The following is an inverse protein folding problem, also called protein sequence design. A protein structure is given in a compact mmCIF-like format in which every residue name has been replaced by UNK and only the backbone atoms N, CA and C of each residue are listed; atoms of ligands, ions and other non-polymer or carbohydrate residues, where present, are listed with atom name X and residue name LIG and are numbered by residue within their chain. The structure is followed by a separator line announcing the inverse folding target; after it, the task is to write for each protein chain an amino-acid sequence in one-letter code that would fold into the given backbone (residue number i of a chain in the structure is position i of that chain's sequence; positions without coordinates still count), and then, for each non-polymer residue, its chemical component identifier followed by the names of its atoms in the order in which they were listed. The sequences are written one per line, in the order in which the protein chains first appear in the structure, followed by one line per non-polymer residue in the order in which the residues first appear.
data_IF_640077713968
#
_entry.id   IF_640077713968
#
_cell.length_a   1.000
_cell.length_b   1.000
_cell.length_c   1.000
_cell.angle_alpha   90.00
_cell.angle_beta   90.00
_cell.angle_gamma   90.00
#
_symmetry.space_group_name_H-M   'P 1'
#
loop_
_entity.id
_entity.type
_entity.pdbx_description
1 polymer ?
#
# COMPACT_ATOMS: atom_id res chain seq x y z
N UNK A 1 -14.92 -14.81 -24.18
CA UNK A 1 -15.36 -15.69 -22.93
C UNK A 1 -15.09 -15.95 -21.57
N UNK A 2 -13.66 -15.84 -21.46
CA UNK A 2 -12.99 -15.99 -19.84
C UNK A 2 -13.68 -15.21 -18.81
N UNK A 3 -13.56 -13.46 -19.20
CA UNK A 3 -13.69 -12.84 -18.65
C UNK A 3 -15.05 -12.93 -18.00
N UNK A 4 -16.23 -13.55 -18.54
CA UNK A 4 -17.56 -13.86 -17.63
C UNK A 4 -17.97 -14.91 -16.95
N UNK A 5 -17.27 -16.00 -16.96
CA UNK A 5 -16.75 -16.88 -16.20
C UNK A 5 -15.58 -16.36 -14.59
N UNK A 6 -14.96 -15.97 -14.85
CA UNK A 6 -14.30 -15.58 -13.73
C UNK A 6 -15.12 -14.38 -13.19
N UNK A 7 -15.91 -13.41 -13.74
CA UNK A 7 -16.66 -12.52 -12.94
C UNK A 7 -17.33 -12.55 -11.43
N UNK A 8 -18.45 -14.15 -11.65
CA UNK A 8 -18.54 -14.24 -10.04
C UNK A 8 -17.83 -15.35 -9.26
N UNK A 9 -16.37 -15.58 -9.51
CA UNK A 9 -15.45 -16.05 -8.90
C UNK A 9 -14.84 -14.82 -8.02
N UNK A 10 -14.88 -13.41 -8.66
CA UNK A 10 -14.50 -12.12 -8.59
C UNK A 10 -14.72 -11.83 -7.62
N UNK A 11 -16.15 -11.76 -8.14
CA UNK A 11 -17.23 -10.71 -7.14
C UNK A 11 -17.31 -11.61 -5.90
N UNK A 12 -17.68 -13.04 -6.02
CA UNK A 12 -17.58 -14.12 -4.88
C UNK A 12 -16.09 -13.67 -3.67
N UNK A 13 -15.17 -13.54 -4.35
CA UNK A 13 -14.09 -13.11 -3.56
C UNK A 13 -14.17 -11.67 -2.83
N UNK A 14 -14.32 -10.90 -3.50
CA UNK A 14 -14.61 -9.44 -2.91
C UNK A 14 -16.21 -9.73 -2.24
N UNK A 15 -17.13 -10.59 -2.16
CA UNK A 15 -18.16 -10.27 -1.28
C UNK A 15 -18.17 -11.00 -0.23
N UNK A 16 -16.93 -12.13 -0.15
CA UNK A 16 -16.21 -12.89 0.87
C UNK A 16 -15.47 -12.08 2.05
N UNK A 17 -14.82 -11.11 1.13
CA UNK A 17 -13.27 -10.23 1.80
C UNK A 17 -14.05 -9.12 2.20
N UNK A 18 -15.14 -8.15 2.01
CA UNK A 18 -16.41 -7.45 2.65
C UNK A 18 -16.84 -8.21 3.84
N UNK A 19 -17.48 -9.35 3.95
CA UNK A 19 -18.44 -10.02 5.19
C UNK A 19 -16.96 -10.01 6.39
N UNK A 20 -15.76 -10.66 5.64
CA UNK A 20 -14.43 -10.72 6.72
C UNK A 20 -14.02 -9.41 7.63
N UNK A 21 -14.20 -8.63 6.55
CA UNK A 21 -13.66 -6.95 7.09
C UNK A 21 -14.94 -6.34 8.17
N UNK A 22 -16.45 -6.68 7.72
CA UNK A 22 -17.20 -6.08 8.37
C UNK A 22 -17.23 -6.96 10.01
N UNK A 23 -17.25 -8.33 9.68
CA UNK A 23 -17.11 -9.51 10.75
C UNK A 23 -15.43 -8.95 11.81
N UNK A 24 -14.46 -8.39 11.51
CA UNK A 24 -12.77 -8.08 12.00
C UNK A 24 -13.75 -6.61 12.63
N UNK A 25 -14.33 -5.57 11.84
CA UNK A 25 -14.46 -4.58 12.38
C UNK A 25 -15.12 -4.62 13.24
N UNK A 26 -16.59 -5.28 13.52
CA UNK A 26 -17.23 -5.87 14.45
C UNK A 26 -16.96 -6.30 16.01
N UNK A 27 -15.36 -7.17 15.96
CA UNK A 27 -14.71 -7.35 17.08
C UNK A 27 -13.77 -6.73 17.23
N UNK A 28 -13.25 -6.16 16.35
CA UNK A 28 -12.35 -4.91 16.64
C UNK A 28 -12.58 -4.05 17.69
N UNK A 29 -11.71 -3.65 18.86
CA UNK A 29 -11.43 -2.22 19.68
C UNK A 29 -11.52 -0.97 19.01
N UNK A 30 -11.72 -0.04 19.57
CA UNK A 30 -12.06 1.31 18.64
C UNK A 30 -10.40 1.66 17.39
N UNK A 31 -9.43 1.74 18.11
CA UNK A 31 -8.23 1.40 17.76
C UNK A 31 -8.39 0.62 16.17
N UNK A 32 -8.87 -0.37 16.38
CA UNK A 32 -8.88 -2.01 15.65
C UNK A 32 -9.80 -1.43 14.78
N UNK A 33 -10.38 -0.78 14.90
CA UNK A 33 -11.71 0.17 13.89
C UNK A 33 -11.28 0.96 12.98
N UNK A 34 -10.43 2.30 13.28
CA UNK A 34 -10.47 2.78 13.18
C UNK A 34 -8.70 2.76 11.81
N UNK A 35 -8.38 1.48 11.90
CA UNK A 35 -6.71 1.14 11.56
C UNK A 35 -8.04 0.51 10.30
N UNK A 36 -8.75 -0.07 10.38
CA UNK A 36 -9.54 -1.12 9.21
C UNK A 36 -10.04 0.38 8.33
N UNK A 37 -10.89 1.07 8.76
CA UNK A 37 -11.19 2.09 8.01
C UNK A 37 -10.30 3.20 7.38
N UNK A 38 -9.51 3.32 7.88
CA UNK A 38 -8.05 3.79 7.43
C UNK A 38 -7.23 2.98 6.23
N UNK A 39 -7.19 1.67 6.67
CA UNK A 39 -6.52 0.67 5.41
C UNK A 39 -7.97 0.62 3.77
N UNK A 40 -8.82 0.41 4.04
CA UNK A 40 -9.80 0.75 3.16
C UNK A 40 -9.77 2.04 2.52
N UNK A 41 -9.76 3.10 3.03
CA UNK A 41 -9.69 4.11 2.55
C UNK A 41 -8.25 4.44 2.03
N UNK A 42 -7.35 4.13 2.18
CA UNK A 42 -5.73 3.75 1.75
C UNK A 42 -6.09 3.37 1.06
N UNK A 43 -6.31 2.24 0.47
CA UNK A 43 -6.37 1.48 -0.16
C UNK A 43 -7.56 1.97 -1.90
N UNK A 44 -8.19 2.62 -1.26
CA UNK A 44 -9.48 3.30 -2.52
C UNK A 44 -8.45 4.51 -2.95
N UNK A 45 -7.90 5.47 -2.09
CA UNK A 45 -6.92 6.60 -2.39
C UNK A 45 -5.98 5.98 -3.59
N UNK A 46 -4.99 4.88 -2.88
CA UNK A 46 -4.18 4.34 -3.40
C UNK A 46 -4.63 3.80 -5.04
N UNK A 47 -5.32 3.37 -5.55
CA UNK A 47 -5.95 2.67 -6.61
C UNK A 47 -6.36 4.10 -7.46
N UNK A 48 -6.92 4.74 -6.87
CA UNK A 48 -6.95 5.86 -7.79
C UNK A 48 -5.68 6.62 -8.44
N UNK A 49 -4.69 6.74 -7.23
CA UNK A 49 -3.31 7.34 -7.80
C UNK A 49 -2.47 6.57 -8.88
N UNK A 50 -3.05 5.04 -8.93
CA UNK A 50 -1.87 4.32 -9.44
C UNK A 50 -2.48 4.71 -11.20
N UNK A 51 -4.01 4.89 -11.05
CA UNK A 51 -4.42 4.85 -12.28
C UNK A 51 -4.20 6.47 -13.10
N UNK A 52 -4.28 7.26 -11.91
CA UNK A 52 -4.02 8.76 -12.29
C UNK A 52 -3.35 8.83 -13.35
N UNK A 53 -3.46 9.70 -14.55
CA UNK A 53 -2.44 10.28 -15.34
C UNK A 53 -1.09 11.03 -14.66
N UNK A 54 -1.19 11.53 -13.97
CA UNK A 54 0.40 11.88 -13.28
C UNK A 54 1.11 10.90 -12.88
N UNK A 55 0.68 9.95 -12.39
CA UNK A 55 1.26 9.02 -11.40
C UNK A 55 2.11 8.13 -13.02
N UNK A 56 0.77 8.05 -14.08
CA UNK A 56 1.67 7.11 -15.24
C UNK A 56 2.70 8.12 -16.01
N UNK A 57 2.11 9.21 -16.15
CA UNK A 57 3.46 9.98 -16.43
C UNK A 57 4.92 9.93 -15.56
N UNK A 58 4.56 9.99 -14.07
CA UNK A 58 5.87 10.09 -13.24
C UNK A 58 6.55 8.44 -14.14
N UNK A 59 6.07 7.66 -13.92
CA UNK A 59 6.58 6.11 -14.35
C UNK A 59 7.46 6.22 -15.72
N UNK A 60 6.26 6.73 -16.87
CA UNK A 60 7.55 6.97 -18.23
C UNK A 60 8.39 7.72 -17.65
N UNK A 61 8.23 9.17 -16.96
CA UNK A 61 9.18 9.57 -16.86
C UNK A 61 10.88 8.56 -16.16
N UNK A 62 10.42 8.32 -14.99
CA UNK A 62 11.06 7.06 -14.74
C UNK A 62 11.84 6.05 -15.55
N UNK A 63 11.06 5.76 -16.81
CA UNK A 63 11.62 4.92 -17.79
C UNK A 63 12.01 5.87 -18.48
N UNK A 64 12.16 7.07 -18.83
CA UNK A 64 13.00 7.38 -19.68
C UNK A 64 14.28 7.89 -19.68
N UNK A 65 14.21 7.72 -18.21
CA UNK A 65 15.53 8.68 -17.46
C UNK A 65 16.29 7.27 -17.50
N UNK A 66 15.79 6.22 -17.20
CA UNK A 66 16.61 4.77 -17.10
C UNK A 66 16.33 4.36 -16.13
N UNK A 67 15.63 4.82 -15.02
CA UNK A 67 15.66 4.37 -13.58
C UNK A 67 14.80 2.82 -13.45
N UNK A 68 14.17 2.59 -14.38
CA UNK A 68 13.14 1.56 -13.61
C UNK A 68 14.11 0.31 -14.11
N UNK A 69 14.88 0.13 -15.13
CA UNK A 69 15.38 -0.78 -15.43
C UNK A 69 17.52 -0.67 -14.97
N UNK A 70 17.62 0.36 -14.11
CA UNK A 70 19.21 0.57 -13.10
C UNK A 70 19.04 -0.09 -12.32
N UNK A 71 20.49 0.10 -11.71
CA UNK A 71 20.55 -0.44 -10.09
C UNK A 71 19.62 0.41 -9.42
N UNK A 72 19.20 1.92 -9.56
CA UNK A 72 18.77 2.69 -8.27
C UNK A 72 16.97 1.91 -8.30
N UNK A 73 16.94 1.10 -8.92
CA UNK A 73 15.17 0.56 -8.96
C UNK A 73 15.06 -0.92 -7.89
N UNK A 74 16.59 -1.25 -8.12
CA UNK A 74 16.76 -2.45 -7.52
C UNK A 74 17.93 -1.82 -5.71
N UNK A 75 17.55 -1.18 -5.50
CA UNK A 75 18.35 -0.29 -4.20
C UNK A 75 16.97 0.23 -3.96
N UNK A 76 15.98 0.94 -4.61
CA UNK A 76 14.95 1.34 -4.30
C UNK A 76 14.04 -0.02 -3.44
N UNK A 77 13.77 -1.37 -4.32
CA UNK A 77 13.10 -2.03 -3.58
C UNK A 77 13.62 -2.85 -2.31
N UNK A 78 14.85 -3.00 -2.21
CA UNK A 78 15.86 -3.37 -1.63
C UNK A 78 15.81 -2.54 -0.06
N UNK A 79 15.01 -1.33 0.04
CA UNK A 79 14.97 0.22 0.89
C UNK A 79 14.19 -0.93 1.71
N UNK A 80 13.12 -1.15 0.94
CA UNK A 80 11.64 -1.87 2.34
C UNK A 80 11.67 -2.53 2.76
N UNK A 81 12.61 -3.98 2.76
CA UNK A 81 12.65 -4.57 3.92
C UNK A 81 13.48 -4.14 5.02
N UNK A 82 14.81 -3.50 4.57
CA UNK A 82 15.40 -2.61 5.73
C UNK A 82 14.36 -1.81 6.17
N UNK A 83 13.60 -0.93 5.77
CA UNK A 83 12.39 -0.01 6.22
C UNK A 83 11.62 -0.84 7.33
N UNK A 84 11.09 -2.15 7.20
CA UNK A 84 10.71 -3.13 7.70
C UNK A 84 11.56 -3.79 9.02
N UNK A 85 12.49 -3.68 9.07
CA UNK A 85 13.56 -4.37 10.20
C UNK A 85 13.63 -2.70 10.77
N UNK A 86 13.50 -1.54 10.68
CA UNK A 86 13.59 -0.30 11.40
C UNK A 86 11.95 0.00 12.36
N UNK A 87 10.90 -0.61 12.06
CA UNK A 87 9.71 -0.67 12.96
C UNK A 87 10.40 -1.08 13.92
N UNK A 88 10.80 -2.57 14.74
CA UNK A 88 11.14 -2.81 15.73
C UNK A 88 12.40 -1.74 16.70
N UNK A 89 12.89 -1.20 16.50
CA UNK A 89 14.09 -0.48 16.93
C UNK A 89 13.17 0.90 17.65
N UNK A 90 12.44 1.33 16.31
CA UNK A 90 11.34 2.46 15.89
C UNK A 90 10.32 2.57 17.36
N UNK A 91 9.55 1.40 17.19
CA UNK A 91 8.69 0.96 18.76
C UNK A 91 9.36 0.77 19.71
N UNK A 92 10.45 0.39 20.20
CA UNK A 92 11.29 0.26 21.29
C UNK A 92 12.24 1.75 21.87
N UNK A 93 12.27 2.67 20.87
CA UNK A 93 12.32 4.04 21.02
C UNK A 93 11.38 4.77 21.40
N UNK A 94 9.92 4.15 20.87
CA UNK A 94 8.65 5.14 21.07
C UNK A 94 8.02 4.74 22.57
N UNK A 95 8.58 3.74 22.91
CA UNK A 95 7.51 2.75 24.28
C UNK A 95 7.26 3.89 25.24
N UNK A 96 8.74 4.93 25.82
CA UNK A 96 8.85 5.87 26.57
C UNK A 96 8.17 6.80 26.57
N UNK A 97 7.66 7.22 25.25
CA UNK A 97 6.99 8.54 25.03
C UNK A 97 5.68 8.77 24.82
N UNK A 98 4.82 10.10 24.68
CA UNK A 98 3.36 9.82 25.00
C UNK A 98 2.80 9.65 23.92
N UNK A 99 1.80 8.56 24.36
CA UNK A 99 0.83 7.75 22.93
C UNK A 99 0.61 8.55 21.96
N UNK A 100 0.05 10.03 21.59
CA UNK A 100 -0.02 10.77 20.65
C UNK A 100 1.63 10.74 19.77
N UNK A 101 2.59 10.61 20.47
CA UNK A 101 4.01 11.44 19.65
C UNK A 101 4.32 9.44 19.34
N UNK A 102 3.81 8.07 19.53
CA UNK A 102 4.13 6.91 19.39
C UNK A 102 3.04 6.57 18.06
N UNK A 103 1.79 7.16 17.97
CA UNK A 103 1.29 6.95 17.37
C UNK A 103 1.44 8.02 16.05
N UNK A 104 1.63 8.98 15.85
CA UNK A 104 1.68 9.81 14.79
C UNK A 104 3.38 9.36 14.26
N UNK A 105 4.00 8.92 14.95
CA UNK A 105 5.65 8.68 14.50
C UNK A 105 5.59 6.99 13.60
N UNK A 106 4.75 6.45 14.45
CA UNK A 106 4.19 4.73 13.47
C UNK A 106 3.66 5.33 12.49
N UNK A 107 2.62 6.30 12.39
CA UNK A 107 1.53 5.92 11.16
C UNK A 107 2.39 6.56 10.21
N UNK A 108 3.36 7.70 10.43
CA UNK A 108 4.20 8.64 9.35
C UNK A 108 5.03 7.66 8.80
N UNK A 109 5.64 6.89 9.44
CA UNK A 109 6.72 5.92 8.92
C UNK A 109 6.08 4.62 7.91
N UNK A 110 4.71 4.43 8.59
CA UNK A 110 3.75 3.02 7.61
C UNK A 110 3.81 4.47 6.19
N UNK A 111 3.40 5.28 6.81
CA UNK A 111 2.70 6.30 5.37
C UNK A 111 3.78 6.25 4.05
N UNK A 112 5.11 6.43 4.82
CA UNK A 112 6.56 6.31 3.81
C UNK A 112 6.76 5.17 3.38
N UNK A 113 6.71 3.94 4.08
CA UNK A 113 6.67 2.66 3.39
C UNK A 113 5.96 2.24 2.13
N UNK A 114 4.29 3.12 2.89
CA UNK A 114 3.93 2.93 1.73
C UNK A 114 3.74 3.09 0.45
N UNK A 115 3.97 4.50 0.41
CA UNK A 115 4.33 5.56 -0.60
C UNK A 115 5.80 4.95 -1.83
N UNK A 116 6.19 4.24 -0.88
CA UNK A 116 7.12 3.53 -2.01
C UNK A 116 6.76 2.21 -2.53
N UNK A 117 6.07 1.84 -2.07
CA UNK A 117 5.10 0.41 -2.24
C UNK A 117 4.33 0.82 -3.28
N UNK A 118 3.77 1.90 -3.42
CA UNK A 118 2.74 2.69 -4.44
C UNK A 118 3.67 2.51 -5.40
N UNK A 119 4.62 3.11 -5.88
CA UNK A 119 5.21 3.64 -6.91
C UNK A 119 5.75 2.55 -7.58
N UNK A 120 5.96 1.65 -6.92
CA UNK A 120 6.67 -0.07 -7.40
C UNK A 120 4.98 -1.10 -8.11
N UNK A 121 4.02 -0.56 -7.48
CA UNK A 121 2.64 -1.46 -7.94
C UNK A 121 2.37 -0.83 -9.28
N UNK A 122 2.38 0.95 -9.00
CA UNK A 122 2.37 1.17 -10.31
C UNK A 122 2.88 1.51 -11.75
N UNK A 123 4.19 1.01 -11.27
CA UNK A 123 5.27 0.30 -12.73
C UNK A 123 4.99 -1.08 -12.69
N UNK A 124 4.31 -2.23 -11.88
CA UNK A 124 3.76 -3.44 -12.48
C UNK A 124 2.46 -3.04 -13.20
N UNK A 125 1.56 -2.14 -12.56
CA UNK A 125 0.43 -2.00 -13.57
C UNK A 125 0.75 -1.23 -14.72
N UNK A 126 1.47 -0.16 -14.90
CA UNK A 126 1.88 -0.34 -16.06
C UNK A 126 2.36 -1.16 -17.10
N UNK A 127 3.33 -1.96 -16.34
CA UNK A 127 4.00 -2.79 -17.38
C UNK A 127 3.16 -4.03 -18.09
N UNK A 128 2.07 -4.53 -17.00
CA UNK A 128 1.08 -5.74 -17.27
C UNK A 128 0.08 -5.44 -18.02
N UNK A 129 -0.51 -4.10 -17.33
CA UNK A 129 -1.82 -3.69 -18.28
C UNK A 129 -1.38 -2.40 -19.66
N UNK A 130 -0.77 -2.66 -20.03
CA UNK A 130 -0.23 -1.83 -21.28
C UNK A 130 -1.30 -0.54 -21.34
N UNK A 131 -1.03 0.75 -20.35
CA UNK A 131 -1.53 1.38 -20.32
C UNK A 131 -0.77 2.02 -20.17
#
# INVERSE_FOLDING_TARGET
MFVRTHLIQILFFFFILFITLIKLYSIADLLGKVLIVGAILFSVISYFIIKSAIMHAFIGYLNDVGILNSIYWTILLLIIPMLLHLIRPLINILDNKPPLVQILTLFLFIIFILFILLIFIANLTYNLLGI
#
